data_IF_037873083318
#
_entry.id   IF_037873083318
#
_cell.length_a   1.000
_cell.length_b   1.000
_cell.length_c   1.000
_cell.angle_alpha   90.00
_cell.angle_beta   90.00
_cell.angle_gamma   90.00
#
_symmetry.space_group_name_H-M   'P 1'
#
loop_
_entity.id
_entity.type
_entity.pdbx_description
1 polymer ?
#
# COMPACT_ATOMS: atom_id res chain seq x y z
N UNK A 1 -13.42 62.86 23.41
CA UNK A 1 -14.38 63.04 22.62
C UNK A 1 -13.93 62.16 21.71
N UNK A 2 -15.33 61.03 21.49
CA UNK A 2 -14.58 59.99 19.95
C UNK A 2 -15.94 59.09 20.72
N UNK A 3 -17.15 58.91 19.84
CA UNK A 3 -18.53 57.94 20.56
C UNK A 3 -18.05 56.42 19.62
N UNK A 4 -17.98 55.09 20.43
CA UNK A 4 -18.54 54.32 19.27
C UNK A 4 -20.27 53.90 19.28
N UNK A 5 -20.25 53.80 18.13
CA UNK A 5 -21.72 53.97 17.28
C UNK A 5 -21.74 52.25 17.19
N UNK A 6 -23.02 52.13 17.83
CA UNK A 6 -23.38 50.65 17.86
C UNK A 6 -23.96 50.03 16.67
N UNK A 7 -23.97 49.23 15.79
CA UNK A 7 -24.99 49.57 14.89
C UNK A 7 -26.07 48.21 14.88
N UNK A 8 -26.96 47.79 15.31
CA UNK A 8 -27.92 46.61 15.01
C UNK A 8 -28.51 45.89 13.80
N UNK A 9 -27.74 44.40 13.98
CA UNK A 9 -28.15 43.48 13.22
C UNK A 9 -29.44 42.73 12.78
N UNK A 10 -30.75 43.45 11.65
CA UNK A 10 -32.08 43.13 11.84
C UNK A 10 -31.60 41.84 11.06
N UNK A 11 -32.15 40.58 11.58
CA UNK A 11 -32.64 39.74 11.06
C UNK A 11 -34.15 39.39 9.50
N UNK A 12 -33.62 39.16 8.67
CA UNK A 12 -34.38 39.13 7.38
C UNK A 12 -34.01 37.42 6.84
N UNK A 13 -34.66 36.88 6.70
CA UNK A 13 -34.66 35.50 6.37
C UNK A 13 -34.80 35.51 4.46
N UNK A 14 -33.69 35.54 3.72
CA UNK A 14 -34.28 35.57 2.16
C UNK A 14 -33.91 33.82 1.52
N UNK A 15 -35.15 33.17 1.38
CA UNK A 15 -35.03 32.33 -0.02
C UNK A 15 -34.93 32.88 -1.28
N UNK A 16 -34.23 32.18 -2.18
CA UNK A 16 -33.45 32.42 -3.25
C UNK A 16 -34.86 31.61 -3.97
N UNK A 17 -35.26 32.06 -5.08
CA UNK A 17 -36.31 31.20 -5.99
C UNK A 17 -35.21 30.92 -6.98
N UNK A 18 -35.49 29.36 -7.63
CA UNK A 18 -34.99 28.72 -8.53
C UNK A 18 -36.30 29.39 -9.92
N UNK A 19 -35.18 29.26 -10.75
CA UNK A 19 -36.03 29.59 -12.58
C UNK A 19 -36.39 28.46 -13.04
N UNK A 20 -37.96 28.21 -12.85
CA UNK A 20 -38.34 27.10 -13.89
C UNK A 20 -38.51 27.62 -15.08
N UNK A 21 -37.84 26.82 -16.52
CA UNK A 21 -37.73 26.83 -17.52
C UNK A 21 -38.97 25.89 -18.70
N UNK A 22 -39.80 25.97 -18.52
CA UNK A 22 -41.30 25.17 -19.26
C UNK A 22 -41.71 26.13 -20.09
N UNK A 23 -41.23 25.73 -21.47
CA UNK A 23 -42.73 26.14 -22.98
C UNK A 23 -44.01 25.84 -22.69
N UNK A 24 -45.07 26.25 -22.71
CA UNK A 24 -45.71 25.78 -22.62
C UNK A 24 -46.54 26.06 -24.10
N UNK A 25 -46.57 24.71 -25.28
CA UNK A 25 -47.18 24.80 -26.13
C UNK A 25 -47.93 23.42 -26.81
N UNK A 26 -48.74 23.14 -26.22
CA UNK A 26 -49.49 22.20 -27.11
C UNK A 26 -49.57 22.25 -28.40
N UNK A 27 -49.65 21.86 -29.92
CA UNK A 27 -49.66 21.72 -31.03
C UNK A 27 -50.56 19.78 -31.29
N UNK A 28 -51.46 19.85 -31.91
CA UNK A 28 -52.60 18.83 -31.73
C UNK A 28 -51.61 17.71 -32.94
N UNK A 29 -52.07 15.97 -32.35
CA UNK A 29 -52.15 15.22 -33.03
C UNK A 29 -53.58 15.03 -33.59
N UNK A 30 -53.92 14.90 -35.33
CA UNK A 30 -54.45 14.37 -35.88
C UNK A 30 -54.69 14.81 -37.40
N UNK A 31 -53.92 14.07 -38.63
CA UNK A 31 -54.63 14.52 -40.06
C UNK A 31 -54.10 13.71 -41.05
N UNK A 32 -54.77 12.29 -41.68
CA UNK A 32 -53.72 11.65 -42.35
C UNK A 32 -53.59 11.64 -43.53
N UNK A 33 -52.91 10.75 -44.11
CA UNK A 33 -52.47 10.01 -45.90
C UNK A 33 -51.09 10.28 -45.77
N UNK A 34 -50.32 9.78 -46.69
CA UNK A 34 -50.76 8.65 -47.04
C UNK A 34 -49.00 7.44 -47.55
N UNK A 35 -49.72 6.52 -47.37
CA UNK A 35 -48.30 5.53 -47.41
C UNK A 35 -47.82 5.30 -49.39
N UNK A 36 -46.63 5.53 -49.43
CA UNK A 36 -46.03 5.27 -50.49
C UNK A 36 -45.72 3.46 -50.67
N UNK A 37 -46.37 2.96 -51.49
CA UNK A 37 -46.15 1.37 -52.33
C UNK A 37 -44.84 1.42 -52.89
N UNK A 38 -44.49 0.54 -52.43
CA UNK A 38 -43.05 -0.40 -52.77
C UNK A 38 -43.11 -1.56 -53.00
N UNK A 39 -43.15 -2.30 -54.07
CA UNK A 39 -43.67 -3.72 -54.39
C UNK A 39 -42.61 -4.48 -53.83
N UNK A 40 -43.38 -6.14 -53.86
CA UNK A 40 -42.71 -6.80 -53.55
C UNK A 40 -41.82 -7.86 -53.79
N UNK A 41 -40.31 -7.78 -52.80
CA UNK A 41 -39.56 -8.78 -53.75
C UNK A 41 -39.17 -9.67 -52.86
N UNK A 42 -39.13 -10.77 -53.61
CA UNK A 42 -39.00 -11.96 -52.44
C UNK A 42 -38.08 -12.72 -51.79
N UNK A 43 -38.76 -12.98 -50.66
CA UNK A 43 -38.35 -13.93 -49.44
C UNK A 43 -37.32 -15.12 -50.58
N UNK A 44 -35.82 -15.06 -49.98
CA UNK A 44 -35.51 -16.65 -49.23
C UNK A 44 -34.41 -16.32 -48.34
N UNK A 45 -34.44 -17.01 -48.02
CA UNK A 45 -34.34 -17.33 -46.48
C UNK A 45 -33.08 -17.27 -45.50
N UNK A 46 -32.88 -16.67 -44.55
CA UNK A 46 -31.91 -16.70 -43.54
C UNK A 46 -32.65 -15.99 -42.48
N UNK A 47 -32.74 -17.24 -41.52
CA UNK A 47 -33.40 -16.87 -40.27
C UNK A 47 -32.50 -16.00 -39.40
N UNK A 48 -32.83 -14.76 -39.30
CA UNK A 48 -32.47 -13.83 -38.15
C UNK A 48 -33.50 -13.52 -37.26
N UNK A 49 -33.81 -14.05 -36.14
CA UNK A 49 -34.47 -14.04 -34.88
C UNK A 49 -34.74 -12.19 -34.97
N UNK A 50 -35.72 -11.78 -35.64
CA UNK A 50 -36.34 -10.32 -35.46
C UNK A 50 -36.46 -9.38 -33.91
N UNK A 51 -35.33 -9.31 -33.48
CA UNK A 51 -34.83 -8.47 -32.22
C UNK A 51 -34.81 -7.24 -32.60
N UNK A 52 -36.24 -6.21 -32.06
CA UNK A 52 -36.10 -5.18 -32.21
C UNK A 52 -35.13 -3.98 -32.40
N UNK A 53 -35.04 -2.98 -32.39
CA UNK A 53 -34.17 -2.02 -32.87
C UNK A 53 -33.38 -1.90 -30.95
N UNK A 54 -33.91 -2.18 -29.59
CA UNK A 54 -34.16 -2.00 -28.42
C UNK A 54 -33.26 -3.37 -28.22
N UNK A 55 -33.59 -4.52 -28.73
CA UNK A 55 -33.17 -5.79 -28.05
C UNK A 55 -31.67 -5.78 -28.94
N UNK A 56 -31.23 -5.33 -30.59
CA UNK A 56 -29.86 -5.21 -30.68
C UNK A 56 -29.09 -4.66 -30.16
N UNK A 57 -29.61 -3.42 -29.55
CA UNK A 57 -28.91 -2.51 -28.57
C UNK A 57 -28.58 -3.42 -27.40
N UNK A 58 -29.39 -4.24 -26.35
CA UNK A 58 -29.36 -4.93 -25.43
C UNK A 58 -28.46 -5.73 -25.76
N UNK A 59 -28.59 -6.81 -26.87
CA UNK A 59 -27.48 -7.40 -26.99
C UNK A 59 -26.40 -7.61 -27.67
N UNK A 60 -25.88 -6.04 -27.91
CA UNK A 60 -24.69 -5.68 -28.36
C UNK A 60 -23.76 -5.57 -27.01
N UNK A 61 -24.45 -4.61 -26.46
CA UNK A 61 -24.20 -3.91 -24.80
C UNK A 61 -23.94 -5.48 -24.03
N UNK A 62 -24.49 -6.06 -24.27
CA UNK A 62 -24.04 -7.57 -23.91
C UNK A 62 -23.10 -8.19 -23.99
N UNK A 63 -23.06 -8.46 -25.31
CA UNK A 63 -21.21 -8.36 -26.10
C UNK A 63 -20.69 -7.58 -25.36
N UNK A 64 -21.20 -6.69 -25.93
CA UNK A 64 -19.47 -5.15 -25.43
C UNK A 64 -19.12 -5.61 -23.48
N UNK A 65 -19.85 -5.42 -22.94
CA UNK A 65 -19.80 -6.38 -21.65
C UNK A 65 -18.65 -7.84 -21.14
N UNK A 66 -19.53 -8.45 -21.82
CA UNK A 66 -18.71 -9.87 -22.12
C UNK A 66 -17.57 -9.47 -22.68
N UNK A 67 -17.19 -9.06 -24.11
CA UNK A 67 -15.95 -9.12 -24.42
C UNK A 67 -15.05 -8.35 -23.78
N UNK A 68 -15.29 -6.92 -23.13
CA UNK A 68 -14.46 -5.86 -22.47
C UNK A 68 -13.88 -6.63 -20.91
N UNK A 69 -14.39 -7.40 -20.54
CA UNK A 69 -13.84 -7.94 -19.30
C UNK A 69 -12.61 -8.96 -19.34
N UNK A 70 -12.42 -9.45 -21.03
CA UNK A 70 -11.13 -10.50 -21.05
C UNK A 70 -10.45 -9.59 -21.74
N UNK A 71 -10.78 -8.26 -22.05
CA UNK A 71 -9.46 -7.43 -22.81
C UNK A 71 -9.12 -6.10 -22.33
N UNK A 72 -7.99 -6.53 -21.18
CA UNK A 72 -7.52 -5.55 -20.18
C UNK A 72 -6.20 -4.98 -21.53
N UNK A 73 -5.96 -4.11 -21.61
CA UNK A 73 -5.37 -3.82 -22.66
C UNK A 73 -5.06 -4.00 -23.99
N UNK A 74 -6.26 -4.80 -24.24
CA UNK A 74 -6.32 -5.41 -26.03
C UNK A 74 -7.92 -4.26 -26.32
N UNK A 75 -7.49 -4.46 -27.96
CA UNK A 75 -8.91 -4.05 -28.44
C UNK A 75 -9.83 -4.69 -28.85
N UNK A 76 -10.94 -4.39 -28.23
CA UNK A 76 -11.94 -5.73 -28.41
C UNK A 76 -12.66 -5.97 -29.94
N UNK A 77 -11.95 -5.48 -30.82
CA UNK A 77 -12.29 -5.04 -32.06
C UNK A 77 -13.80 -4.09 -32.54
N UNK A 78 -14.27 -3.79 -31.29
CA UNK A 78 -15.74 -2.60 -31.47
C UNK A 78 -14.72 -1.79 -31.94
N UNK A 79 -14.24 -0.81 -31.16
CA UNK A 79 -13.89 0.45 -31.44
C UNK A 79 -13.15 0.79 -32.68
N UNK A 80 -12.28 -0.55 -33.01
CA UNK A 80 -11.83 -0.68 -34.55
C UNK A 80 -12.86 -0.71 -35.94
N UNK A 81 -14.09 -1.49 -35.11
CA UNK A 81 -15.47 -1.46 -36.49
C UNK A 81 -16.12 -0.04 -36.38
N UNK A 82 -15.66 0.89 -35.47
CA UNK A 82 -16.50 2.32 -35.48
C UNK A 82 -16.24 3.28 -36.72
N UNK A 83 -17.32 3.97 -37.17
CA UNK A 83 -17.53 4.50 -38.30
C UNK A 83 -16.18 5.58 -37.96
N UNK A 84 -15.07 6.22 -38.84
CA UNK A 84 -13.90 7.68 -38.98
C UNK A 84 -14.43 8.29 -38.09
N UNK A 85 -16.13 8.86 -38.17
CA UNK A 85 -16.50 9.98 -37.37
C UNK A 85 -16.50 9.85 -36.27
N UNK A 86 -17.08 8.86 -35.20
CA UNK A 86 -16.83 8.35 -34.25
C UNK A 86 -15.82 8.40 -33.41
N UNK A 87 -14.50 7.41 -34.22
CA UNK A 87 -13.55 7.45 -33.85
C UNK A 87 -12.62 8.81 -33.90
N UNK A 88 -12.67 9.66 -34.48
CA UNK A 88 -12.55 10.83 -34.40
C UNK A 88 -13.12 11.79 -32.83
N UNK A 89 -14.30 11.54 -32.90
CA UNK A 89 -14.80 12.08 -31.37
C UNK A 89 -14.37 10.99 -30.19
N UNK A 90 -13.65 9.94 -30.54
CA UNK A 90 -13.07 9.08 -29.52
C UNK A 90 -11.50 10.09 -29.11
N UNK A 91 -11.04 9.95 -30.18
CA UNK A 91 -9.57 10.95 -30.51
C UNK A 91 -10.09 12.19 -29.71
N UNK A 92 -11.22 12.86 -29.44
CA UNK A 92 -11.47 14.54 -29.32
C UNK A 92 -11.88 13.99 -27.48
N UNK A 93 -12.27 12.80 -26.76
CA UNK A 93 -12.37 12.40 -25.97
C UNK A 93 -11.25 12.44 -25.18
N UNK A 94 -9.97 11.63 -26.02
CA UNK A 94 -8.78 11.66 -25.34
C UNK A 94 -8.52 12.78 -25.24
N UNK A 95 -8.29 13.79 -25.83
CA UNK A 95 -7.71 15.10 -25.70
C UNK A 95 -8.35 16.02 -24.57
N UNK A 96 -9.98 15.31 -24.28
CA UNK A 96 -10.48 16.00 -23.06
C UNK A 96 -9.44 15.49 -21.62
N UNK A 97 -9.27 14.46 -21.99
CA UNK A 97 -8.81 13.46 -20.85
C UNK A 97 -7.56 13.77 -20.40
N UNK A 98 -6.56 14.21 -21.39
CA UNK A 98 -5.42 14.53 -21.00
C UNK A 98 -5.34 16.24 -20.52
N UNK A 99 -6.40 17.02 -20.53
CA UNK A 99 -6.64 18.17 -19.80
C UNK A 99 -7.18 17.85 -18.24
N UNK A 100 -8.11 16.39 -18.57
CA UNK A 100 -8.66 16.64 -16.71
C UNK A 100 -7.10 15.99 -16.15
N UNK A 101 -6.44 14.97 -16.53
CA UNK A 101 -5.72 14.92 -16.43
C UNK A 101 -4.24 15.74 -15.94
N UNK A 102 -4.08 16.60 -16.95
CA UNK A 102 -3.40 17.82 -16.16
C UNK A 102 -4.03 18.59 -15.09
N UNK A 103 -5.50 19.35 -14.58
CA UNK A 103 -5.87 19.31 -13.64
C UNK A 103 -5.37 18.42 -12.80
N UNK A 104 -5.64 17.86 -12.79
CA UNK A 104 -5.69 16.27 -11.51
C UNK A 104 -3.92 16.50 -11.16
N UNK A 105 -3.20 16.53 -11.99
CA UNK A 105 -1.60 16.82 -11.69
C UNK A 105 -1.23 18.08 -10.85
N UNK A 106 -1.70 19.50 -11.18
CA UNK A 106 -2.10 20.75 -10.68
C UNK A 106 -2.25 20.31 -9.01
N UNK A 107 -3.74 19.73 -9.29
CA UNK A 107 -4.24 19.54 -7.65
C UNK A 107 -3.51 19.06 -6.89
N UNK A 108 -2.54 17.89 -7.22
CA UNK A 108 -1.73 17.06 -6.34
C UNK A 108 -0.64 17.65 -5.89
N UNK A 109 0.00 18.55 -6.99
CA UNK A 109 0.88 19.20 -6.70
C UNK A 109 0.70 20.62 -5.59
N UNK A 110 -0.27 21.19 -5.63
CA UNK A 110 -1.09 21.94 -4.81
C UNK A 110 -1.40 21.41 -3.19
N UNK A 111 -1.92 20.12 -3.27
CA UNK A 111 -1.73 19.38 -1.85
C UNK A 111 -0.37 19.24 -1.64
N UNK A 112 0.56 18.63 -2.17
CA UNK A 112 2.03 19.38 -1.85
C UNK A 112 2.55 19.67 -1.30
N UNK A 113 2.22 21.11 -1.79
CA UNK A 113 2.48 22.54 -1.04
C UNK A 113 2.26 22.24 0.15
N UNK A 114 0.78 22.31 0.54
CA UNK A 114 -0.19 22.78 1.62
C UNK A 114 0.67 21.13 2.76
N UNK A 115 0.39 19.85 2.17
CA UNK A 115 1.50 19.24 3.12
C UNK A 115 2.43 20.01 4.00
N UNK A 116 3.65 20.29 2.91
CA UNK A 116 4.80 20.66 3.08
C UNK A 116 4.68 22.20 4.36
N UNK A 117 3.64 22.86 4.02
CA UNK A 117 3.17 24.28 4.79
C UNK A 117 2.88 23.57 6.15
N UNK A 118 2.06 22.49 6.00
CA UNK A 118 1.33 22.16 7.44
C UNK A 118 2.39 21.15 8.39
N UNK A 119 3.54 20.70 7.72
CA UNK A 119 4.72 20.07 8.37
C UNK A 119 5.79 21.11 8.77
N UNK A 120 5.69 22.36 8.11
CA UNK A 120 6.58 23.37 8.69
C UNK A 120 5.85 24.38 9.95
N UNK A 121 4.42 23.69 10.13
CA UNK A 121 4.43 24.18 11.38
C UNK A 121 3.87 23.28 12.69
N UNK A 122 4.12 22.01 12.26
CA UNK A 122 3.99 20.66 13.22
C UNK A 122 5.79 21.03 13.40
N UNK A 123 6.62 20.93 12.79
CA UNK A 123 8.18 21.02 12.84
C UNK A 123 8.23 21.09 14.87
N UNK A 124 7.94 22.65 15.28
CA UNK A 124 8.05 23.07 16.49
C UNK A 124 7.72 22.22 17.58
N UNK A 125 6.19 21.52 17.17
CA UNK A 125 5.73 20.58 18.18
C UNK A 125 6.74 19.37 18.17
N UNK A 126 6.66 18.57 16.68
CA UNK A 126 8.11 17.79 16.91
C UNK A 126 9.38 18.04 17.56
N UNK A 127 10.03 19.33 17.56
CA UNK A 127 11.16 19.62 18.07
C UNK A 127 10.86 19.70 19.70
N UNK A 128 9.78 19.98 20.44
CA UNK A 128 8.91 20.61 21.40
C UNK A 128 9.09 18.51 22.75
N UNK A 129 8.41 17.51 21.54
CA UNK A 129 8.64 16.32 21.75
C UNK A 129 9.58 15.72 21.55
N UNK A 130 10.32 16.04 21.40
CA UNK A 130 11.99 15.50 21.04
C UNK A 130 12.62 15.93 22.35
N UNK A 131 12.64 17.34 22.84
CA UNK A 131 13.12 17.84 24.29
C UNK A 131 12.74 17.14 25.05
N UNK A 132 11.63 16.52 25.41
CA UNK A 132 10.99 15.70 26.34
C UNK A 132 11.63 14.52 26.34
N UNK A 133 11.50 13.67 25.27
CA UNK A 133 11.97 12.70 25.50
C UNK A 133 13.45 12.11 24.98
N UNK A 134 14.21 13.07 25.00
CA UNK A 134 15.65 13.41 25.08
C UNK A 134 15.99 13.46 27.21
N UNK A 135 14.91 14.22 27.82
CA UNK A 135 15.19 14.60 28.85
C UNK A 135 15.97 15.98 28.67
N UNK A 136 16.25 16.94 28.06
CA UNK A 136 16.16 18.18 27.76
C UNK A 136 15.67 19.41 28.60
N UNK A 137 14.51 19.08 28.16
CA UNK A 137 13.57 19.42 28.30
C UNK A 137 12.06 19.33 29.70
N UNK A 138 11.48 19.33 30.29
CA UNK A 138 10.41 19.36 31.26
C UNK A 138 9.28 19.52 30.42
N UNK A 139 8.25 18.39 30.91
CA UNK A 139 6.68 19.44 30.86
C UNK A 139 6.24 20.16 31.20
N UNK A 140 5.49 21.26 30.79
CA UNK A 140 5.47 22.01 31.48
C UNK A 140 4.18 21.87 31.83
N UNK A 141 3.35 22.89 33.01
CA UNK A 141 2.11 22.51 33.59
C UNK A 141 0.73 22.69 32.37
N UNK A 142 1.22 23.36 31.39
CA UNK A 142 -0.30 23.13 30.30
C UNK A 142 -0.05 22.43 29.39
N UNK A 143 0.70 21.66 29.35
CA UNK A 143 0.82 20.49 28.74
C UNK A 143 0.33 19.11 29.15
N UNK A 144 1.25 19.15 30.59
CA UNK A 144 0.52 18.00 31.35
C UNK A 144 -1.51 17.99 31.50
N UNK A 145 -1.71 19.47 32.06
CA UNK A 145 -3.24 19.84 31.73
C UNK A 145 -4.02 19.14 31.01
N UNK A 146 -3.53 20.02 29.83
CA UNK A 146 -4.12 19.28 28.30
C UNK A 146 -3.99 17.66 28.08
N UNK A 147 -2.63 17.02 28.09
CA UNK A 147 -2.79 15.20 28.33
C UNK A 147 -3.51 14.71 29.48
N UNK A 148 -3.85 15.47 30.66
CA UNK A 148 -4.38 14.94 31.49
C UNK A 148 -6.22 14.81 31.21
N UNK A 149 -6.73 16.05 30.34
CA UNK A 149 -7.69 16.12 30.22
C UNK A 149 -7.92 14.90 28.82
N UNK A 150 -6.76 15.27 28.06
CA UNK A 150 -7.26 13.67 26.87
C UNK A 150 -7.09 12.32 27.48
N UNK A 151 -6.35 12.24 28.61
CA UNK A 151 -5.92 10.96 29.15
C UNK A 151 -7.32 10.32 29.81
N UNK A 152 -8.35 11.67 30.61
CA UNK A 152 -9.57 11.39 30.76
C UNK A 152 -11.09 11.16 29.75
N UNK A 153 -10.71 11.89 28.21
CA UNK A 153 -11.60 10.94 27.28
C UNK A 153 -11.49 9.40 27.16
N UNK A 154 -10.18 9.42 27.37
CA UNK A 154 -9.48 8.28 26.58
C UNK A 154 -10.19 6.87 27.42
N UNK A 155 -9.58 7.64 29.09
CA UNK A 155 -10.01 6.56 29.95
C UNK A 155 -11.01 7.28 30.75
N UNK A 156 -12.43 6.50 31.06
CA UNK A 156 -13.24 7.63 32.57
C UNK A 156 -12.59 7.36 33.99
N UNK A 157 -11.85 6.05 33.97
CA UNK A 157 -11.16 5.92 35.40
C UNK A 157 -9.52 6.08 35.48
N UNK A 158 -9.35 7.48 34.50
CA UNK A 158 -7.74 8.13 34.90
C UNK A 158 -7.81 8.58 36.10
N UNK A 159 -7.07 8.11 36.66
CA UNK A 159 -6.35 9.66 38.06
C UNK A 159 -5.21 10.25 37.61
N UNK A 160 -5.04 11.53 37.54
CA UNK A 160 -4.14 12.19 37.54
C UNK A 160 -3.02 11.94 38.54
N UNK A 161 -1.94 12.50 38.03
CA UNK A 161 -0.40 11.73 38.35
C UNK A 161 -0.39 12.87 39.78
N UNK A 162 0.67 12.86 40.73
CA UNK A 162 0.64 13.34 41.67
C UNK A 162 1.50 14.51 41.17
N UNK A 163 1.15 15.62 41.52
CA UNK A 163 1.85 17.53 41.30
C UNK A 163 2.84 17.49 41.80
N UNK A 164 3.89 16.39 42.75
CA UNK A 164 4.78 17.29 43.77
C UNK A 164 6.05 16.67 42.97
N UNK A 165 6.32 16.08 41.63
CA UNK A 165 7.38 15.82 40.87
C UNK A 165 7.36 16.90 39.99
N UNK A 166 5.89 17.84 39.80
CA UNK A 166 6.27 18.70 38.60
C UNK A 166 7.12 19.70 38.82
N UNK A 167 8.40 19.72 37.62
CA UNK A 167 9.30 20.59 37.29
C UNK A 167 10.71 19.62 37.62
N UNK A 168 10.58 19.04 38.40
CA UNK A 168 11.75 17.92 38.54
C UNK A 168 12.21 17.69 36.99
N UNK A 169 13.25 17.41 36.70
CA UNK A 169 14.20 17.17 35.39
C UNK A 169 14.31 15.45 35.82
N UNK A 170 13.56 14.90 34.81
CA UNK A 170 14.19 13.13 35.20
C UNK A 170 15.48 12.90 34.87
N UNK A 171 15.94 11.93 35.64
CA UNK A 171 17.16 11.50 35.59
C UNK A 171 17.67 11.30 34.41
N UNK A 172 16.99 10.44 33.06
CA UNK A 172 17.01 10.55 32.06
C UNK A 172 15.80 10.78 31.18
N UNK A 173 15.54 11.28 29.84
CA UNK A 173 14.84 11.24 29.59
C UNK A 173 13.59 10.06 29.34
N UNK A 174 12.50 9.97 28.17
CA UNK A 174 11.85 9.09 27.65
C UNK A 174 12.96 7.32 27.33
N UNK A 175 12.75 6.77 28.17
CA UNK A 175 14.04 5.19 27.19
C UNK A 175 13.25 4.61 26.06
N UNK A 176 13.54 4.16 25.09
CA UNK A 176 13.38 2.87 23.82
C UNK A 176 11.83 3.48 23.99
N UNK A 177 11.98 5.09 23.67
CA UNK A 177 10.92 5.77 23.05
C UNK A 177 10.24 5.13 21.62
N UNK A 178 11.33 5.33 21.10
CA UNK A 178 11.03 4.87 19.17
C UNK A 178 10.95 3.74 18.72
N UNK A 179 12.02 3.01 19.91
CA UNK A 179 12.51 1.33 19.44
C UNK A 179 10.38 0.88 19.81
N UNK A 180 9.84 1.11 20.70
CA UNK A 180 8.38 0.57 21.61
C UNK A 180 7.49 1.42 20.37
N UNK A 181 7.31 2.55 20.20
CA UNK A 181 6.44 3.13 19.04
C UNK A 181 6.93 1.92 17.43
N UNK A 182 7.85 2.33 17.02
CA UNK A 182 8.17 1.50 16.22
C UNK A 182 7.56 -0.52 16.27
N UNK A 183 8.00 -1.02 17.27
CA UNK A 183 7.29 -2.39 17.58
C UNK A 183 6.00 -2.39 18.04
N UNK A 184 5.25 -1.47 18.24
CA UNK A 184 3.87 -1.32 18.45
C UNK A 184 2.75 -1.32 17.32
N UNK A 185 3.19 -0.92 16.27
CA UNK A 185 3.17 -0.47 14.27
C UNK A 185 3.22 -2.21 14.01
N UNK A 186 1.60 -2.63 13.31
CA UNK A 186 1.78 -4.05 13.31
C UNK A 186 3.00 -4.45 11.95
N UNK A 187 3.21 -3.83 10.75
CA UNK A 187 3.66 -3.80 9.88
C UNK A 187 5.50 -3.66 9.80
N UNK A 188 5.57 -2.63 10.98
CA UNK A 188 6.77 -2.64 11.36
C UNK A 188 7.66 -3.67 12.69
N UNK A 189 6.42 -4.09 13.15
CA UNK A 189 6.80 -4.98 14.16
C UNK A 189 7.34 -6.32 13.44
N UNK A 190 7.18 -6.71 12.28
CA UNK A 190 7.48 -7.93 11.69
C UNK A 190 8.72 -7.67 11.11
N UNK A 191 9.23 -6.58 10.44
CA UNK A 191 10.40 -6.26 10.46
C UNK A 191 11.37 -6.20 11.51
N UNK A 192 11.17 -5.73 12.61
CA UNK A 192 12.16 -5.43 13.60
C UNK A 192 12.28 -7.03 14.20
N UNK A 193 13.86 -7.34 14.39
CA UNK A 193 14.71 -8.57 15.15
C UNK A 193 14.56 -8.27 16.25
N UNK A 194 14.86 -8.92 17.22
CA UNK A 194 15.51 -8.79 18.07
C UNK A 194 16.74 -8.43 18.20
N UNK A 195 18.07 -8.69 17.24
CA UNK A 195 18.85 -7.94 17.15
C UNK A 195 19.00 -6.38 17.09
N UNK A 196 17.75 -6.39 16.27
CA UNK A 196 17.79 -4.91 15.72
C UNK A 196 16.81 -4.08 16.93
N UNK A 197 16.60 -4.65 17.65
CA UNK A 197 16.07 -3.78 18.46
C UNK A 197 16.81 -3.73 19.79
N UNK A 198 18.19 -3.78 19.60
CA UNK A 198 19.47 -3.55 20.51
C UNK A 198 20.30 -2.44 19.75
N UNK A 199 19.88 -1.85 18.69
CA UNK A 199 20.82 -1.18 17.50
C UNK A 199 19.41 0.36 17.80
N UNK A 200 18.27 -0.03 17.66
CA UNK A 200 17.13 0.59 17.37
C UNK A 200 16.78 1.80 19.22
N UNK A 201 17.61 0.72 20.23
CA UNK A 201 17.41 1.33 21.60
C UNK A 201 18.43 3.02 21.53
N UNK A 202 19.10 3.15 20.59
CA UNK A 202 19.82 4.39 20.30
C UNK A 202 19.10 5.21 19.04
N UNK A 203 17.77 5.23 18.93
CA UNK A 203 17.34 5.74 18.18
C UNK A 203 17.18 7.13 18.72
N UNK A 204 17.11 8.45 18.23
CA UNK A 204 16.40 9.70 19.16
C UNK A 204 15.36 10.35 18.57
N UNK A 205 15.58 10.35 17.29
CA UNK A 205 14.26 11.13 16.39
C UNK A 205 14.34 10.18 15.35
N UNK A 206 12.85 10.65 14.57
CA UNK A 206 12.53 10.37 13.25
C UNK A 206 11.97 11.65 12.72
N UNK A 207 12.44 12.31 11.93
CA UNK A 207 11.93 13.19 11.07
C UNK A 207 11.40 13.09 9.44
N UNK A 208 10.77 13.82 9.29
CA UNK A 208 9.91 14.11 7.80
C UNK A 208 10.34 15.14 7.09
N UNK A 209 10.77 15.30 5.92
CA UNK A 209 11.29 16.27 5.09
C UNK A 209 10.82 15.94 3.91
N UNK A 210 9.63 16.73 3.03
CA UNK A 210 9.28 17.08 1.78
C UNK A 210 10.42 17.49 0.76
N UNK A 211 10.66 16.48 -0.14
CA UNK A 211 11.97 17.06 -1.27
C UNK A 211 11.89 18.49 -1.84
N UNK A 212 13.31 19.42 -1.94
CA UNK A 212 13.65 20.43 -1.98
C UNK A 212 12.64 20.89 -3.79
N UNK A 213 11.96 22.57 -3.47
CA UNK A 213 11.53 22.87 -4.93
C UNK A 213 12.20 22.75 -6.08
N UNK A 214 11.78 23.18 -7.08
CA UNK A 214 12.59 23.18 -8.29
C UNK A 214 13.60 24.82 -8.78
N UNK A 215 14.83 24.76 -8.54
CA UNK A 215 15.80 25.51 -7.85
C UNK A 215 16.21 25.44 -6.55
N UNK A 216 16.00 24.69 -5.92
CA UNK A 216 16.64 24.02 -4.13
C UNK A 216 17.84 23.27 -4.24
N UNK A 217 18.78 23.37 -3.67
CA UNK A 217 19.74 22.50 -3.37
C UNK A 217 19.27 21.04 -3.22
N UNK A 218 19.95 20.52 -3.50
CA UNK A 218 20.26 18.58 -3.37
C UNK A 218 19.90 17.88 -4.98
N UNK A 219 19.91 16.91 -5.22
CA UNK A 219 20.25 15.77 -6.18
C UNK A 219 18.38 15.83 -6.62
N UNK A 220 17.86 15.65 -6.11
CA UNK A 220 16.28 15.08 -6.28
C UNK A 220 15.52 16.64 -6.33
N UNK A 221 16.15 17.77 -6.17
CA UNK A 221 15.46 19.01 -6.13
C UNK A 221 14.54 19.70 -7.41
N UNK A 222 13.03 19.76 -7.27
CA UNK A 222 12.23 19.49 -8.23
C UNK A 222 11.42 18.85 -8.32
N UNK A 223 11.98 17.31 -7.98
CA UNK A 223 11.05 16.43 -7.72
C UNK A 223 10.23 16.30 -7.14
N UNK A 224 8.39 15.46 -6.61
CA UNK A 224 7.80 15.86 -5.89
C UNK A 224 8.47 14.30 -5.20
N UNK A 225 8.10 14.12 -3.40
CA UNK A 225 8.49 13.20 -2.91
C UNK A 225 8.99 13.77 -1.26
N UNK A 226 9.69 12.75 -0.24
CA UNK A 226 9.71 12.91 0.90
C UNK A 226 11.10 12.60 1.78
N UNK A 227 11.48 12.73 2.23
CA UNK A 227 12.35 11.99 3.14
C UNK A 227 12.03 12.08 4.68
N UNK A 228 12.54 10.52 4.78
CA UNK A 228 12.54 10.16 6.57
C UNK A 228 13.86 9.73 7.23
N UNK A 229 14.30 10.64 7.57
CA UNK A 229 15.63 11.07 8.63
C UNK A 229 15.42 10.65 9.85
N UNK A 230 16.28 9.59 10.46
CA UNK A 230 16.57 8.48 11.41
C UNK A 230 17.69 8.89 12.29
N UNK A 231 17.72 9.33 13.48
CA UNK A 231 18.44 10.66 13.92
C UNK A 231 19.07 9.52 15.37
N UNK A 232 20.44 9.16 15.39
CA UNK A 232 21.17 8.01 16.21
C UNK A 232 22.17 8.66 17.67
N UNK A 233 22.08 8.22 18.29
CA UNK A 233 23.03 8.61 19.51
C UNK A 233 24.31 7.82 18.64
N UNK A 234 25.60 8.65 18.05
CA UNK A 234 26.52 7.89 17.50
C UNK A 234 27.76 7.61 18.37
N UNK A 235 27.51 8.34 19.59
CA UNK A 235 28.48 8.18 20.35
C UNK A 235 28.20 6.96 21.30
N UNK A 236 26.99 6.72 21.55
CA UNK A 236 27.00 5.49 22.21
C UNK A 236 26.68 4.30 21.80
N UNK A 237 26.30 4.58 20.39
CA UNK A 237 25.60 3.23 19.70
C UNK A 237 27.17 2.15 19.07
N UNK A 238 26.65 1.41 19.87
CA UNK A 238 28.32 0.50 19.02
C UNK A 238 27.60 -0.24 18.26
N UNK A 239 26.91 -0.08 17.57
CA UNK A 239 26.61 -1.14 15.84
C UNK A 239 26.98 0.06 14.54
N UNK A 240 27.06 1.11 15.01
CA UNK A 240 27.57 2.09 13.58
C UNK A 240 27.59 3.18 14.21
N UNK A 241 28.83 3.99 13.45
CA UNK A 241 29.28 5.24 13.39
C UNK A 241 28.16 6.56 12.94
N UNK A 242 26.91 6.30 11.71
CA UNK A 242 25.93 7.69 11.47
C UNK A 242 25.38 8.02 12.68
N UNK A 243 25.37 9.16 12.90
CA UNK A 243 24.56 10.13 12.96
C UNK A 243 22.85 9.68 12.24
N UNK A 244 22.88 9.97 11.09
CA UNK A 244 21.88 10.11 10.84
C UNK A 244 21.71 9.08 9.34
N UNK A 245 20.59 8.09 9.36
CA UNK A 245 20.22 7.46 8.92
C UNK A 245 18.70 8.09 7.64
N UNK A 246 19.11 8.23 6.51
CA UNK A 246 18.05 8.59 5.49
C UNK A 246 17.41 7.63 4.94
N UNK A 247 16.18 7.96 3.79
CA UNK A 247 15.45 7.09 3.66
C UNK A 247 14.68 8.21 2.42
N UNK A 248 15.05 8.02 1.27
CA UNK A 248 14.23 9.34 0.58
C UNK A 248 13.31 8.10 -0.70
N UNK A 249 12.07 8.81 -0.54
CA UNK A 249 11.37 8.45 -1.89
C UNK A 249 10.89 9.46 -2.71
N UNK A 250 10.78 9.09 -3.65
CA UNK A 250 10.66 9.61 -5.09
C UNK A 250 9.50 9.33 -5.93
N UNK A 251 8.65 10.37 -6.55
CA UNK A 251 7.43 10.10 -6.67
C UNK A 251 7.27 10.63 -8.34
N UNK A 252 7.19 9.85 -9.30
CA UNK A 252 6.86 10.38 -10.47
C UNK A 252 5.99 11.24 -10.72
N UNK A 253 6.68 12.51 -11.93
CA UNK A 253 6.15 13.92 -11.91
C UNK A 253 4.86 13.59 -12.63
N UNK A 254 3.93 12.57 -13.28
CA UNK A 254 2.38 12.73 -13.48
C UNK A 254 2.21 11.80 -12.69
N UNK A 255 0.60 12.17 -12.57
CA UNK A 255 -0.13 11.14 -11.23
C UNK A 255 -0.63 9.98 -12.06
N UNK A 256 -0.65 8.67 -11.54
CA UNK A 256 -0.86 7.78 -11.47
C UNK A 256 -2.46 7.81 -12.33
N UNK A 257 -3.02 6.53 -12.79
CA UNK A 257 -4.45 6.18 -13.57
C UNK A 257 -5.21 6.91 -12.56
N UNK A 258 -5.29 6.32 -10.90
CA UNK A 258 -5.87 6.76 -9.48
C UNK A 258 -5.56 8.23 -9.16
N UNK A 259 -5.20 9.03 -9.75
CA UNK A 259 -5.19 10.56 -9.73
C UNK A 259 -4.13 10.65 -8.36
N UNK A 260 -3.30 10.21 -7.95
CA UNK A 260 -2.26 10.38 -6.82
C UNK A 260 -0.95 9.89 -7.62
N UNK A 261 -0.04 9.99 -6.16
CA UNK A 261 1.36 9.96 -7.05
C UNK A 261 2.03 8.98 -7.29
N UNK A 262 2.58 8.62 -7.45
CA UNK A 262 3.26 7.11 -7.93
C UNK A 262 4.54 7.25 -7.79
N UNK A 263 5.20 6.17 -6.97
CA UNK A 263 6.23 5.98 -6.32
C UNK A 263 7.37 5.52 -7.58
N UNK A 264 8.02 6.40 -8.07
CA UNK A 264 9.27 6.21 -9.14
C UNK A 264 10.50 5.29 -8.36
N UNK A 265 10.45 5.27 -7.39
CA UNK A 265 12.34 4.65 -6.79
C UNK A 265 12.34 5.37 -5.02
N UNK A 266 13.16 4.20 -4.16
CA UNK A 266 13.25 4.72 -2.68
C UNK A 266 14.93 4.35 -3.19
N UNK A 267 15.48 5.27 -2.44
CA UNK A 267 17.16 5.25 -2.16
C UNK A 267 17.52 5.27 -1.27
N UNK A 268 18.18 4.59 -0.36
CA UNK A 268 18.36 4.23 1.25
C UNK A 268 19.78 5.27 1.40
N UNK A 269 19.99 5.10 2.57
CA UNK A 269 21.71 5.24 3.39
C UNK A 269 22.41 4.28 3.59
N UNK A 270 23.61 4.36 3.10
CA UNK A 270 24.45 3.32 3.65
C UNK A 270 24.80 3.47 5.06
N UNK A 271 24.74 2.50 6.13
CA UNK A 271 25.40 2.28 7.03
C UNK A 271 26.66 1.56 6.88
N UNK A 272 27.75 2.60 7.99
CA UNK A 272 29.19 2.32 8.44
C UNK A 272 28.91 1.61 9.74
N UNK A 273 28.65 -0.02 9.49
CA UNK A 273 28.60 -0.94 10.24
C UNK A 273 30.27 -0.79 11.37
N UNK A 274 30.18 -0.88 12.85
CA UNK A 274 31.23 -1.54 13.38
C UNK A 274 31.57 -2.81 13.01
N UNK A 275 32.61 -3.57 13.57
CA UNK A 275 33.40 -4.23 13.12
C UNK A 275 32.53 -5.49 13.65
N UNK A 276 32.31 -6.47 12.83
CA UNK A 276 31.12 -7.67 13.30
C UNK A 276 29.57 -7.15 13.78
N UNK A 277 29.06 -6.44 13.73
CA UNK A 277 28.46 -5.34 14.61
C UNK A 277 27.00 -5.66 13.04
N UNK A 278 27.19 -5.71 11.87
CA UNK A 278 26.45 -5.65 10.96
C UNK A 278 24.92 -6.60 10.58
N UNK A 279 24.12 -6.41 11.18
CA UNK A 279 22.85 -6.85 11.15
C UNK A 279 22.71 -7.07 9.98
N UNK A 280 22.59 -6.57 8.90
CA UNK A 280 21.85 -7.62 7.75
C UNK A 280 22.61 -8.68 7.15
N UNK A 281 23.47 -8.85 7.81
CA UNK A 281 24.30 -10.32 7.62
C UNK A 281 24.50 -11.06 8.98
N UNK A 282 24.32 -12.72 8.18
CA UNK A 282 25.49 -13.66 9.32
C UNK A 282 26.41 -14.16 8.61
N UNK A 283 27.18 -14.47 9.33
CA UNK A 283 28.40 -14.78 9.03
C UNK A 283 28.71 -16.19 9.45
N UNK A 284 28.71 -17.41 9.02
CA UNK A 284 29.19 -18.70 8.79
C UNK A 284 30.11 -18.85 8.96
N UNK A 285 31.78 -19.52 9.65
CA UNK A 285 32.14 -20.24 9.59
C UNK A 285 32.67 -21.72 8.78
N UNK A 286 32.53 -21.85 7.89
CA UNK A 286 33.18 -23.01 7.77
C UNK A 286 34.37 -23.30 7.49
N UNK A 287 34.75 -24.41 8.16
CA UNK A 287 35.93 -25.63 8.06
C UNK A 287 36.28 -25.82 6.52
N UNK A 288 36.79 -25.33 5.89
CA UNK A 288 37.45 -25.59 4.28
C UNK A 288 39.09 -26.48 4.38
N UNK A 289 38.99 -28.17 4.66
CA UNK A 289 40.52 -28.61 4.26
C UNK A 289 40.87 -29.12 2.87
N UNK A 290 41.37 -28.26 2.60
CA UNK A 290 42.51 -28.85 1.21
C UNK A 290 42.34 -30.29 1.20
N UNK A 291 42.09 -31.04 0.01
CA UNK A 291 42.56 -32.40 -0.04
C UNK A 291 43.55 -32.47 -0.54
N UNK A 292 44.47 -31.93 -1.19
CA UNK A 292 45.89 -32.05 -1.58
C UNK A 292 47.04 -31.89 -0.20
N UNK A 293 46.93 -30.86 0.71
CA UNK A 293 47.80 -30.29 1.64
C UNK A 293 47.19 -30.61 2.79
N UNK A 294 45.85 -31.22 3.44
CA UNK A 294 45.58 -31.35 4.43
C UNK A 294 45.22 -30.71 5.05
N UNK A 295 45.50 -29.54 4.99
CA UNK A 295 45.47 -28.31 5.88
C UNK A 295 44.11 -27.30 6.10
N UNK A 296 43.43 -27.60 7.06
CA UNK A 296 42.13 -27.00 7.55
C UNK A 296 42.16 -25.17 7.53
N UNK A 297 41.61 -24.57 6.45
CA UNK A 297 41.22 -22.90 6.71
C UNK A 297 39.97 -22.85 6.81
N UNK A 298 39.59 -21.96 7.94
CA UNK A 298 38.27 -21.58 8.48
C UNK A 298 38.19 -20.55 7.49
N UNK A 299 36.74 -20.33 6.86
CA UNK A 299 36.32 -19.70 5.95
C UNK A 299 35.07 -19.09 6.60
N UNK A 300 35.40 -17.41 6.59
CA UNK A 300 33.79 -17.09 6.87
C UNK A 300 33.39 -16.79 5.48
N UNK A 301 31.47 -17.34 5.45
CA UNK A 301 30.96 -16.41 4.50
C UNK A 301 30.04 -15.57 4.93
N UNK A 302 29.70 -14.42 4.88
CA UNK A 302 28.56 -13.94 5.03
C UNK A 302 27.64 -14.35 4.37
N UNK A 303 25.81 -14.56 4.79
CA UNK A 303 24.70 -14.40 4.26
C UNK A 303 23.63 -12.96 4.33
N UNK A 304 23.29 -12.59 3.22
CA UNK A 304 21.85 -11.76 3.79
C UNK A 304 21.09 -12.54 4.59
N UNK A 305 20.44 -11.37 6.17
CA UNK A 305 19.30 -11.75 6.84
C UNK A 305 18.49 -11.30 7.03
N UNK A 306 17.24 -11.35 7.33
CA UNK A 306 16.22 -10.29 7.50
C UNK A 306 16.73 -9.51 8.86
N UNK A 307 16.66 -8.34 8.39
CA UNK A 307 16.56 -7.07 9.82
C UNK A 307 15.87 -5.97 8.97
N UNK A 308 15.70 -5.04 10.36
CA UNK A 308 14.95 -3.67 10.27
C UNK A 308 16.05 -2.99 9.31
N UNK A 309 17.04 -3.12 9.29
CA UNK A 309 18.21 -2.47 8.40
C UNK A 309 18.13 -2.09 7.37
N UNK A 310 17.79 -3.58 6.40
CA UNK A 310 17.57 -3.70 5.42
C UNK A 310 16.59 -3.04 4.59
N UNK A 311 15.87 -1.49 5.06
CA UNK A 311 15.13 -0.62 4.88
C UNK A 311 15.91 0.29 4.14
N UNK A 312 17.16 0.82 4.52
CA UNK A 312 17.69 1.49 4.35
C UNK A 312 18.77 1.10 2.80
N UNK A 313 18.49 -0.12 2.20
CA UNK A 313 19.04 -0.81 1.05
C UNK A 313 17.73 -0.92 0.57
N UNK A 314 16.97 -0.58 -0.09
CA UNK A 314 16.06 -0.52 -0.61
C UNK A 314 16.15 -1.51 -1.82
N UNK A 315 15.19 -2.69 -1.98
CA UNK A 315 15.60 -3.08 -3.85
C UNK A 315 15.54 -2.10 -5.03
N UNK A 316 15.98 -2.62 -5.68
CA UNK A 316 16.17 -1.75 -6.99
C UNK A 316 15.62 -2.70 -8.40
N UNK A 317 14.44 -1.85 -9.00
CA UNK A 317 13.57 -2.44 -10.39
C UNK A 317 14.86 -2.57 -11.47
N UNK A 318 14.96 -3.83 -11.44
CA UNK A 318 15.61 -4.01 -13.09
C UNK A 318 15.94 -3.09 -14.14
N UNK A 319 16.21 -2.87 -15.02
CA UNK A 319 16.31 -2.05 -15.92
C UNK A 319 15.66 -2.86 -17.29
N UNK A 320 14.05 -1.92 -17.68
CA UNK A 320 13.92 -2.40 -18.78
C UNK A 320 14.46 -3.38 -19.44
N UNK A 321 15.84 -3.60 -20.20
CA UNK A 321 16.68 -4.15 -21.05
C UNK A 321 16.91 -5.37 -20.27
N UNK A 322 16.95 -5.35 -18.87
CA UNK A 322 17.65 -6.18 -18.18
C UNK A 322 16.33 -7.62 -18.20
N UNK A 323 15.08 -7.34 -17.97
CA UNK A 323 13.69 -7.76 -18.12
C UNK A 323 13.39 -8.12 -19.57
N UNK A 324 13.71 -7.52 -20.68
CA UNK A 324 13.65 -8.11 -21.93
C UNK A 324 14.13 -8.50 -22.34
N UNK A 325 15.52 -8.69 -22.26
CA UNK A 325 16.68 -9.58 -22.61
C UNK A 325 16.51 -11.01 -21.69
N UNK A 326 15.46 -11.23 -20.62
CA UNK A 326 14.81 -12.28 -19.98
C UNK A 326 16.24 -12.97 -18.99
N UNK A 327 17.03 -11.84 -18.61
CA UNK A 327 18.32 -12.13 -17.85
C UNK A 327 18.18 -11.74 -15.85
N UNK A 328 16.91 -12.09 -15.99
CA UNK A 328 15.80 -12.03 -14.47
C UNK A 328 14.23 -12.52 -14.95
N UNK A 329 14.04 -13.56 -14.03
CA UNK A 329 13.06 -14.75 -14.57
C UNK A 329 11.94 -13.72 -13.86
N UNK A 330 10.38 -14.51 -14.32
CA UNK A 330 9.06 -13.67 -13.99
C UNK A 330 9.24 -13.74 -12.55
N UNK A 331 9.63 -14.71 -11.63
CA UNK A 331 9.90 -15.13 -10.41
C UNK A 331 10.52 -13.83 -9.27
N UNK A 332 11.38 -14.02 -10.01
CA UNK A 332 12.48 -12.80 -9.21
C UNK A 332 11.84 -11.72 -9.42
N UNK A 333 11.79 -11.15 -10.56
CA UNK A 333 11.02 -9.92 -10.66
C UNK A 333 9.79 -9.71 -9.26
N UNK A 334 8.78 -10.82 -9.57
CA UNK A 334 7.48 -10.49 -8.78
C UNK A 334 8.17 -10.11 -7.09
N UNK A 335 8.98 -11.19 -6.98
CA UNK A 335 9.59 -10.93 -5.46
C UNK A 335 9.97 -9.69 -4.91
N UNK A 336 10.97 -8.99 -6.28
CA UNK A 336 11.23 -7.46 -6.13
C UNK A 336 10.34 -6.57 -5.92
N UNK A 337 8.95 -6.79 -6.98
CA UNK A 337 8.21 -5.73 -6.52
C UNK A 337 7.08 -6.20 -5.56
N UNK A 338 7.47 -7.09 -4.95
CA UNK A 338 6.48 -7.16 -3.54
C UNK A 338 7.13 -6.76 -2.54
N UNK A 339 8.69 -6.94 -2.66
CA UNK A 339 9.72 -6.20 -1.25
C UNK A 339 9.31 -5.05 -1.85
N UNK A 340 9.46 -4.09 -2.72
CA UNK A 340 9.03 -2.60 -2.76
C UNK A 340 7.73 -2.14 -2.25
N UNK A 341 7.05 -2.64 -2.50
CA UNK A 341 5.27 -2.77 -2.45
C UNK A 341 5.69 -2.57 -0.57
N UNK A 342 6.16 -3.57 -0.22
CA UNK A 342 6.38 -3.20 1.19
C UNK A 342 7.21 -2.67 1.42
N UNK A 343 7.78 -2.09 0.90
CA UNK A 343 8.91 -0.92 1.42
C UNK A 343 8.20 0.26 1.28
N UNK A 344 7.32 0.84 0.35
CA UNK A 344 6.83 1.92 0.50
C UNK A 344 5.57 1.78 1.36
N UNK A 345 5.28 0.99 1.87
CA UNK A 345 3.94 0.79 2.53
C UNK A 345 4.39 1.05 4.06
N UNK A 346 5.79 0.69 4.72
CA UNK A 346 6.20 1.32 5.60
C UNK A 346 6.68 2.55 5.48
N UNK A 347 7.50 3.37 4.42
CA UNK A 347 7.55 4.41 4.11
C UNK A 347 6.11 5.64 4.72
N UNK A 348 5.05 5.27 3.91
CA UNK A 348 4.15 5.71 4.03
C UNK A 348 3.27 5.69 5.66
N UNK A 349 3.52 4.30 6.42
CA UNK A 349 3.01 4.22 7.44
C UNK A 349 4.19 5.32 8.50
N UNK A 350 5.24 5.54 8.58
CA UNK A 350 6.23 6.36 9.00
C UNK A 350 5.58 7.59 9.18
N UNK A 351 5.66 7.92 8.19
CA UNK A 351 4.83 9.31 7.07
C UNK A 351 3.72 10.28 7.67
N UNK A 352 2.79 8.69 7.65
CA UNK A 352 1.36 9.39 7.42
C UNK A 352 0.86 8.77 9.52
N UNK A 353 1.35 8.15 9.59
CA UNK A 353 0.88 7.34 11.11
C UNK A 353 2.02 7.39 12.07
N UNK A 354 3.39 7.17 12.25
CA UNK A 354 4.15 7.02 13.28
C UNK A 354 4.27 8.60 13.73
N UNK A 355 5.41 9.19 12.87
CA UNK A 355 5.25 10.39 13.17
C UNK A 355 4.80 11.31 13.91
N UNK A 356 3.28 11.65 13.09
CA UNK A 356 2.64 11.95 13.65
C UNK A 356 2.07 11.66 14.82
N UNK A 357 1.74 10.36 14.96
CA UNK A 357 0.93 9.83 16.12
C UNK A 357 2.08 9.42 17.06
N UNK A 358 3.46 9.46 17.01
CA UNK A 358 4.35 8.48 17.84
C UNK A 358 3.49 8.69 19.59
N UNK A 359 3.22 9.21 20.13
CA UNK A 359 3.00 9.03 21.11
C UNK A 359 1.94 7.97 21.81
N UNK A 360 0.99 7.69 20.62
CA UNK A 360 -0.04 6.86 20.24
C UNK A 360 0.16 5.57 20.40
N UNK A 361 1.25 5.31 19.37
CA UNK A 361 1.79 4.04 19.24
C UNK A 361 3.03 3.69 20.28
N UNK A 362 3.49 4.75 20.69
CA UNK A 362 4.56 4.36 22.20
C UNK A 362 3.87 3.73 23.33
N UNK A 363 2.26 4.15 23.41
CA UNK A 363 1.25 3.88 24.82
C UNK A 363 0.46 3.07 24.31
N UNK A 364 0.65 2.45 23.19
CA UNK A 364 -0.31 1.40 22.03
C UNK A 364 -1.93 1.61 22.23
N UNK A 365 -1.86 2.55 22.16
CA UNK A 365 -3.41 3.25 22.17
C UNK A 365 -3.62 3.18 20.51
N UNK A 366 -2.51 3.40 19.52
CA UNK A 366 -2.47 3.79 18.17
C UNK A 366 -3.41 1.90 18.04
N UNK A 367 -3.29 0.90 18.32
CA UNK A 367 -3.65 -0.17 17.62
C UNK A 367 -5.14 -0.32 18.26
N UNK A 368 -5.56 0.35 19.05
CA UNK A 368 -7.20 0.14 19.51
C UNK A 368 -7.77 1.04 18.24
N UNK A 369 -7.21 2.24 17.84
CA UNK A 369 -8.23 2.97 16.44
C UNK A 369 -7.60 1.62 15.13
N UNK A 370 -6.46 1.14 15.25
CA UNK A 370 -6.24 0.46 13.96
C UNK A 370 -7.06 -0.72 13.90
N UNK A 371 -7.59 -1.30 14.80
CA UNK A 371 -8.53 -2.31 15.08
C UNK A 371 -10.22 -1.89 14.98
N UNK A 372 -9.95 -0.93 15.46
CA UNK A 372 -11.30 -0.26 15.49
C UNK A 372 -11.94 -0.26 13.78
N UNK A 373 -11.09 0.43 12.97
CA UNK A 373 -11.23 0.51 11.48
C UNK A 373 -11.80 -0.98 10.75
N UNK A 374 -10.43 -1.91 10.91
CA UNK A 374 -10.97 -3.53 10.54
C UNK A 374 -12.26 -4.32 11.21
N UNK A 375 -13.01 -3.60 12.33
CA UNK A 375 -14.36 -3.90 13.03
C UNK A 375 -15.46 -3.15 12.77
N UNK A 376 -15.63 -2.65 11.99
CA UNK A 376 -16.61 -1.62 11.21
C UNK A 376 -16.89 -1.96 9.61
N UNK A 377 -16.10 -3.01 8.98
CA UNK A 377 -16.02 -3.55 8.24
C UNK A 377 -17.13 -4.88 7.72
N UNK A 378 -17.67 -5.48 8.84
CA UNK A 378 -18.12 -6.43 8.90
C UNK A 378 -19.68 -6.97 9.90
N UNK A 379 -20.17 -5.81 9.56
CA UNK A 379 -21.87 -5.32 10.36
C UNK A 379 -22.68 -4.54 9.45
N UNK A 380 -22.65 -5.47 8.14
CA UNK A 380 -23.41 -5.42 6.89
C UNK A 380 -24.04 -6.75 6.23
N UNK A 381 -23.99 -7.27 7.31
CA UNK A 381 -24.81 -8.90 6.92
C UNK A 381 -25.38 -9.54 7.25
N UNK A 382 -26.59 -8.53 8.47
CA UNK A 382 -28.14 -9.30 9.08
C UNK A 382 -29.12 -8.92 8.02
N UNK A 383 -29.22 -8.99 7.30
CA UNK A 383 -30.32 -8.78 6.48
C UNK A 383 -31.11 -10.47 5.59
N UNK A 384 -31.20 -11.20 6.78
CA UNK A 384 -31.89 -12.69 7.13
C UNK A 384 -33.04 -12.39 8.05
N UNK A 385 -34.52 -11.79 7.14
CA UNK A 385 -35.66 -12.78 8.05
C UNK A 385 -36.42 -11.77 7.30
N UNK A 386 -36.82 -11.99 6.11
CA UNK A 386 -38.02 -12.35 4.72
C UNK A 386 -38.49 -13.64 5.47
N UNK A 387 -39.73 -12.92 6.38
CA UNK A 387 -41.16 -14.44 6.52
C UNK A 387 -41.64 -14.38 5.58
N UNK A 388 -41.48 -15.37 4.96
CA UNK A 388 -41.72 -16.33 3.84
C UNK A 388 -42.88 -17.08 4.32
N UNK A 389 -44.08 -16.59 4.66
CA UNK A 389 -45.58 -17.40 5.10
C UNK A 389 -45.70 -18.00 3.79
N UNK A 390 -45.69 -19.40 3.73
CA UNK A 390 -46.23 -20.22 2.96
C UNK A 390 -46.51 -21.76 3.20
N UNK A 391 -48.22 -21.12 4.23
CA UNK A 391 -48.81 -22.41 4.90
C UNK A 391 -49.28 -23.23 3.34
N UNK A 392 -49.08 -24.83 4.04
CA UNK A 392 -49.95 -25.70 3.84
C UNK A 392 -50.95 -25.92 2.09
N UNK A 393 -50.06 -27.46 1.73
CA UNK A 393 -50.27 -28.72 1.75
C UNK A 393 -50.12 -29.44 1.12
N UNK A 394 -49.65 -31.17 1.28
CA UNK A 394 -49.85 -31.94 -0.20
C UNK A 394 -48.87 -33.57 0.70
N UNK A 395 -49.75 -34.29 1.75
CA UNK A 395 -49.81 -35.35 1.49
C UNK A 395 -48.48 -36.45 0.85
N UNK A 396 -47.80 -37.20 0.52
CA UNK A 396 -47.76 -38.27 0.48
C UNK A 396 -46.95 -39.25 1.42
N UNK A 397 -46.96 -40.21 1.68
CA UNK A 397 -46.14 -41.59 2.35
C UNK A 397 -45.87 -42.43 1.48
N UNK A 398 -44.59 -42.96 1.75
CA UNK A 398 -43.87 -44.13 1.17
C UNK A 398 -42.96 -44.76 1.93
N UNK A 399 -43.08 -45.59 2.68
CA UNK A 399 -41.74 -46.13 3.45
C UNK A 399 -40.29 -47.05 2.48
N UNK A 400 -38.96 -46.82 2.78
CA UNK A 400 -38.24 -48.37 2.66
C UNK A 400 -37.33 -48.12 3.87
N UNK A 401 -37.01 -48.65 4.82
CA UNK A 401 -35.97 -49.45 5.62
C UNK A 401 -34.72 -49.68 4.52
N UNK A 402 -34.21 -49.51 5.14
CA UNK A 402 -32.32 -50.91 4.72
C UNK A 402 -31.12 -50.84 6.03
N UNK A 403 -31.04 -51.11 6.81
CA UNK A 403 -29.69 -51.41 7.75
C UNK A 403 -29.03 -51.96 6.34
N UNK A 404 -27.82 -51.19 7.06
CA UNK A 404 -26.61 -51.82 7.84
C UNK A 404 -25.15 -51.44 7.54
N UNK A 405 -24.57 -51.42 8.79
CA UNK A 405 -23.61 -51.50 8.97
C UNK A 405 -21.90 -51.39 8.41
N UNK A 406 -21.34 -50.13 8.83
CA UNK A 406 -19.97 -49.99 9.08
C UNK A 406 -19.59 -51.54 9.57
N UNK A 407 -17.81 -51.67 8.91
CA UNK A 407 -17.32 -51.58 10.25
C UNK A 407 -15.99 -51.34 9.47
N UNK A 408 -14.63 -50.20 9.95
CA UNK A 408 -13.36 -49.98 9.64
C UNK A 408 -12.60 -51.20 9.62
N UNK A 409 -11.43 -51.34 8.85
CA UNK A 409 -9.77 -50.90 9.76
C UNK A 409 -8.77 -51.22 8.97
N UNK A 410 -7.49 -50.56 8.45
CA UNK A 410 -6.34 -50.90 9.25
C UNK A 410 -5.35 -51.39 7.85
N UNK A 411 -4.31 -50.29 7.20
CA UNK A 411 -3.00 -50.50 7.56
C UNK A 411 -2.01 -51.94 6.91
N UNK A 412 -1.17 -51.54 6.08
CA UNK A 412 -0.31 -52.72 5.85
C UNK A 412 0.67 -52.24 4.52
N UNK A 413 1.85 -52.44 4.24
CA UNK A 413 2.89 -51.68 3.45
C UNK A 413 3.56 -52.15 1.65
N UNK A 414 4.57 -52.02 1.34
CA UNK A 414 4.59 -52.14 -0.32
C UNK A 414 5.51 -53.51 -0.62
N UNK A 415 5.21 -53.26 -2.12
CA UNK A 415 6.05 -54.54 -2.56
C UNK A 415 6.80 -54.04 -3.60
N UNK A 416 8.13 -53.91 -3.50
CA UNK A 416 9.18 -53.70 -4.54
C UNK A 416 8.96 -55.43 -5.42
N UNK A 417 9.78 -55.21 -6.51
CA UNK A 417 10.56 -56.15 -7.60
C UNK A 417 11.35 -56.20 -8.34
N UNK A 418 12.89 -56.30 -8.07
CA UNK A 418 13.35 -56.01 -9.05
C UNK A 418 14.31 -57.04 -9.75
N UNK A 419 15.21 -57.16 -10.41
CA UNK A 419 16.23 -57.65 -10.77
C UNK A 419 16.72 -57.69 -12.59
N UNK A 420 17.88 -56.95 -12.26
CA UNK A 420 19.69 -58.01 -12.41
C UNK A 420 19.75 -58.18 -14.23
N UNK A 421 20.66 -58.38 -14.71
CA UNK A 421 21.90 -57.98 -14.63
C UNK A 421 23.07 -58.37 -15.69
N UNK A 422 24.36 -58.05 -15.13
CA UNK A 422 25.37 -57.99 -16.26
C UNK A 422 25.49 -57.20 -17.29
N UNK A 423 26.88 -56.11 -18.29
CA UNK A 423 28.18 -56.66 -17.12
C UNK A 423 29.40 -56.57 -18.17
N UNK A 424 30.21 -55.61 -18.34
CA UNK A 424 31.99 -55.98 -18.43
C UNK A 424 32.73 -54.65 -18.39
N UNK A 425 33.74 -55.21 -17.53
CA UNK A 425 34.88 -54.14 -17.35
C UNK A 425 35.80 -54.02 -18.51
N UNK A 426 36.65 -53.40 -18.78
CA UNK A 426 37.44 -52.89 -19.17
C UNK A 426 38.16 -51.49 -18.95
N UNK A 427 39.39 -51.65 -17.75
CA UNK A 427 40.47 -50.93 -18.03
C UNK A 427 41.11 -50.14 -19.02
N UNK A 428 41.72 -48.74 -18.63
CA UNK A 428 43.31 -48.41 -18.98
C UNK A 428 43.09 -46.76 -19.31
N UNK A 429 43.84 -45.74 -18.52
CA UNK A 429 44.17 -45.01 -18.44
C UNK A 429 46.01 -45.08 -19.07
N UNK A 430 47.02 -44.01 -19.26
CA UNK A 430 46.48 -42.49 -19.30
C UNK A 430 46.98 -41.45 -20.53
N UNK A 431 47.52 -39.71 -19.77
CA UNK A 431 48.31 -39.49 -20.10
C UNK A 431 48.70 -37.81 -20.97
N UNK A 432 48.86 -36.82 -20.46
CA UNK A 432 49.41 -35.69 -21.10
C UNK A 432 49.41 -35.54 -22.64
N UNK A 433 48.79 -34.35 -22.53
CA UNK A 433 50.31 -33.09 -23.25
C UNK A 433 49.65 -31.94 -22.66
N UNK A 434 50.68 -30.73 -22.85
CA UNK A 434 51.07 -29.60 -22.78
C UNK A 434 50.54 -28.42 -23.95
N UNK A 435 50.05 -27.35 -23.70
CA UNK A 435 50.59 -25.78 -24.62
C UNK A 435 50.56 -26.08 -26.09
N UNK A 436 49.42 -24.92 -25.99
CA UNK A 436 49.79 -23.63 -27.06
C UNK A 436 48.70 -22.64 -26.80
#
# INVERSE_FOLDING_TARGET
>A
MSSSQSVPISSHNMTAPTPVNTPAQHAPISSGLSRPTVPDISEEAEELTTLGAGGLQSAMLGMVHGKLAGLVGRSSGYIEALPTATKLNVEGLKGIQVKQTDLQNQYKRECLELERKYLDLQKPLYARRHAIIAGEAVATPEEIAAGEAQSLKDDEDYTPLPKEELGKEPEKGIPDFWLTALRNHPGLAELITDRDAEALAFLQDVTLEYLPKAGGEGEFAGKPGFTITFHWDAEKNPFFTNKTLSKTYIYQEEVGYGGDFVYDRAVGSEIAWAEEKDLTREWEIKKQRNKNTNRTRLIRKSHPTASFFNFFAPPVMPGDEEIENGDIDHDDLEEIEERLEVDYQVGEDLKEKIIPRAVDYFTGKALEYEMLDDSDEDDDDEFDELDEDDDEEGEFDEDSDSDNDVPARRRGPPKGRGAAAAGSAGNVNPDECKQQ
#
